data_IF_843717858930
#
_entry.id   IF_843717858930
#
_cell.length_a   1.000
_cell.length_b   1.000
_cell.length_c   1.000
_cell.angle_alpha   90.00
_cell.angle_beta   90.00
_cell.angle_gamma   90.00
#
_symmetry.space_group_name_H-M   'P 1'
#
loop_
_entity.id
_entity.type
_entity.pdbx_description
1 polymer ?
#
# COMPACT_ATOMS: atom_id res chain seq x y z
N UNK A 1 -4.45 -1.22 -15.93
CA UNK A 1 -3.12 -0.97 -14.91
C UNK A 1 -2.47 -2.07 -15.23
N UNK A 2 -1.16 -2.75 -15.39
CA UNK A 2 -0.24 -3.88 -15.43
C UNK A 2 0.74 -4.37 -14.76
N UNK A 3 0.31 -3.74 -13.49
CA UNK A 3 1.08 -4.23 -11.93
C UNK A 3 0.52 -4.93 -11.39
N UNK A 4 1.31 -4.67 -9.91
CA UNK A 4 1.47 -5.44 -8.74
C UNK A 4 0.47 -4.25 -7.73
N UNK A 5 -0.02 -4.59 -6.51
CA UNK A 5 -0.82 -4.14 -5.83
C UNK A 5 -0.43 -4.60 -4.32
N UNK A 6 0.44 -3.40 -3.51
CA UNK A 6 0.70 -4.09 -2.27
C UNK A 6 0.08 -3.53 -1.18
N UNK A 7 -0.67 -3.87 0.30
CA UNK A 7 -1.34 -3.79 1.18
C UNK A 7 -0.61 -4.00 2.53
N UNK A 8 -0.64 -2.65 3.12
CA UNK A 8 -0.05 -2.43 4.17
C UNK A 8 -1.54 -1.90 5.53
N UNK A 9 -1.68 -2.94 6.61
CA UNK A 9 -2.31 -2.43 7.66
C UNK A 9 -1.78 -2.29 8.63
N UNK A 10 -2.23 -1.20 9.76
CA UNK A 10 -1.27 -1.32 10.96
C UNK A 10 -2.41 -0.36 11.76
N UNK A 11 -2.13 -1.07 13.14
CA UNK A 11 -3.27 0.00 14.20
C UNK A 11 -2.21 1.33 14.48
N UNK A 12 -3.25 2.47 13.98
CA UNK A 12 -2.57 3.70 14.20
C UNK A 12 -1.83 4.30 13.18
N UNK A 13 -2.00 5.57 12.99
CA UNK A 13 -2.03 6.20 11.54
C UNK A 13 -0.18 6.56 11.76
N UNK A 14 0.54 6.65 12.80
CA UNK A 14 1.82 6.76 13.16
C UNK A 14 2.62 5.70 12.32
N UNK A 15 2.40 4.41 12.58
CA UNK A 15 2.95 3.16 12.04
C UNK A 15 2.66 3.24 10.51
N UNK A 16 1.40 3.42 9.79
CA UNK A 16 0.96 3.55 8.54
C UNK A 16 1.99 4.74 7.96
N UNK A 17 2.60 5.58 7.99
CA UNK A 17 3.00 7.04 7.69
C UNK A 17 4.89 6.18 7.87
N UNK A 18 5.19 5.93 8.56
CA UNK A 18 6.29 4.93 8.51
C UNK A 18 6.66 4.22 7.47
N UNK A 19 5.50 3.32 7.59
CA UNK A 19 5.32 1.96 6.72
C UNK A 19 5.80 2.87 4.81
N UNK A 20 4.64 3.75 4.78
CA UNK A 20 4.33 4.49 3.65
C UNK A 20 5.84 4.86 2.93
N UNK A 21 6.14 5.51 4.21
CA UNK A 21 7.92 5.88 3.68
C UNK A 21 8.68 5.05 3.72
N UNK A 22 9.08 3.95 4.27
CA UNK A 22 10.06 3.46 3.90
C UNK A 22 9.50 2.51 2.63
N UNK A 23 8.31 2.16 2.10
CA UNK A 23 8.02 1.62 0.81
C UNK A 23 8.71 2.34 -0.11
N UNK A 24 8.14 3.76 -0.27
CA UNK A 24 8.39 4.49 -1.21
C UNK A 24 9.72 4.96 -1.11
N UNK A 25 10.81 4.98 -0.67
CA UNK A 25 12.16 4.51 -0.23
C UNK A 25 12.86 3.55 -0.88
N UNK A 26 11.87 2.39 -0.63
CA UNK A 26 12.77 1.21 -0.99
C UNK A 26 13.05 0.81 -2.15
N UNK A 27 11.80 0.73 -2.92
CA UNK A 27 11.61 0.15 -4.11
C UNK A 27 10.52 1.27 -5.26
N UNK A 28 10.32 1.27 -6.39
CA UNK A 28 10.35 1.96 -7.25
C UNK A 28 8.41 1.72 -7.20
N UNK A 29 7.83 2.15 -6.32
CA UNK A 29 6.12 2.44 -6.51
C UNK A 29 5.83 3.56 -5.60
N UNK A 30 4.39 3.88 -6.13
CA UNK A 30 3.70 4.61 -6.13
C UNK A 30 2.37 5.05 -5.42
N UNK A 31 2.08 5.80 -4.33
CA UNK A 31 0.99 5.15 -3.66
C UNK A 31 -0.65 4.48 -4.41
N UNK A 32 -1.22 3.94 -4.08
CA UNK A 32 -2.34 3.39 -4.54
C UNK A 32 -3.62 4.08 -4.05
N UNK A 33 -3.99 5.09 -4.46
CA UNK A 33 -5.72 5.11 -3.80
C UNK A 33 -5.46 6.00 -2.52
N UNK A 34 -6.34 6.21 -1.72
CA UNK A 34 -6.52 7.01 -0.63
C UNK A 34 -5.99 5.59 1.08
N UNK A 35 -5.53 6.42 1.77
CA UNK A 35 -5.68 5.95 2.97
C UNK A 35 -6.94 5.41 3.44
N UNK A 36 -7.44 4.25 4.24
CA UNK A 36 -8.65 3.88 4.00
C UNK A 36 -8.47 3.69 6.08
N UNK A 37 -9.39 3.99 6.78
CA UNK A 37 -9.89 3.76 8.08
C UNK A 37 -10.88 2.83 8.05
N UNK A 38 -10.04 1.98 8.93
CA UNK A 38 -10.95 0.97 9.30
C UNK A 38 -11.70 1.34 11.03
N UNK A 39 -12.50 0.40 11.51
CA UNK A 39 -12.92 0.31 13.05
C UNK A 39 -11.70 -0.07 13.49
N UNK A 40 -11.73 0.18 14.97
CA UNK A 40 -10.93 0.17 15.85
C UNK A 40 -9.53 0.20 16.15
N UNK A 41 -9.09 1.35 15.26
CA UNK A 41 -8.33 2.31 14.58
C UNK A 41 -6.92 1.58 13.73
N UNK A 42 -7.36 0.69 12.89
CA UNK A 42 -6.91 0.31 11.93
C UNK A 42 -7.09 0.95 10.57
N UNK A 43 -5.96 1.22 10.05
CA UNK A 43 -5.48 1.85 9.17
C UNK A 43 -4.87 1.04 7.32
N UNK A 44 -5.25 1.41 6.82
CA UNK A 44 -4.17 0.70 5.46
C UNK A 44 -4.33 1.49 4.28
N UNK A 45 -3.12 1.30 3.38
CA UNK A 45 -2.79 1.94 2.28
C UNK A 45 -2.30 1.19 1.31
N UNK A 46 -2.61 1.71 0.15
CA UNK A 46 -1.75 0.78 -0.99
C UNK A 46 -0.29 1.37 -1.69
N UNK A 47 -0.16 0.32 -2.07
CA UNK A 47 1.16 1.13 -3.15
C UNK A 47 1.28 0.12 -4.78
N UNK A 48 1.36 0.61 -5.84
CA UNK A 48 1.54 -0.06 -7.14
C UNK A 48 2.58 -0.35 -7.75
N UNK A 49 3.13 -0.93 -8.44
CA UNK A 49 4.47 -1.44 -9.40
C UNK A 49 4.54 -2.12 -10.10
N UNK A 50 5.86 -2.87 -10.28
CA UNK A 50 5.66 -3.89 -11.00
C UNK A 50 5.85 -5.07 -9.72
N UNK A 51 5.92 -5.85 -9.73
CA UNK A 51 5.47 -7.26 -8.88
C UNK A 51 7.37 -7.55 -7.96
N UNK A 52 7.76 -7.26 -8.90
CA UNK A 52 9.16 -7.21 -7.95
C UNK A 52 9.32 -6.21 -6.92
N UNK A 53 9.23 -4.91 -7.36
CA UNK A 53 9.08 -3.71 -7.03
C UNK A 53 7.87 -3.59 -5.46
N UNK A 54 6.84 -4.37 -5.89
CA UNK A 54 5.84 -4.37 -4.79
C UNK A 54 6.23 -5.17 -3.98
N UNK A 55 7.35 -6.40 -3.59
CA UNK A 55 7.41 -7.43 -2.92
C UNK A 55 8.47 -6.79 -2.15
N UNK A 56 9.55 -6.01 -2.74
CA UNK A 56 10.39 -5.45 -1.89
C UNK A 56 9.73 -4.06 -0.82
N UNK A 57 8.80 -3.46 -1.65
CA UNK A 57 8.53 -2.55 -1.03
C UNK A 57 7.63 -2.76 0.24
N UNK A 58 6.49 -3.71 0.08
CA UNK A 58 6.11 -4.85 1.04
C UNK A 58 6.64 -4.88 1.89
N UNK A 59 7.86 -5.82 1.92
CA UNK A 59 8.57 -6.09 3.37
C UNK A 59 9.48 -5.13 3.68
N UNK A 60 10.07 -3.84 3.25
CA UNK A 60 10.24 -2.70 3.68
C UNK A 60 9.20 -1.94 4.67
N UNK A 61 8.29 -2.16 4.29
CA UNK A 61 7.10 -1.14 4.69
C UNK A 61 6.93 -2.22 6.30
N UNK A 62 6.19 -3.34 6.06
CA UNK A 62 6.00 -4.41 6.64
C UNK A 62 7.01 -3.99 8.11
N UNK A 63 8.43 -4.29 8.04
CA UNK A 63 9.58 -4.02 8.89
C UNK A 63 9.38 -2.80 9.72
N UNK A 64 9.31 -1.64 8.90
CA UNK A 64 9.01 -0.27 9.30
C UNK A 64 7.70 -0.21 10.31
N UNK A 65 6.58 -0.77 9.97
CA UNK A 65 5.33 -0.75 10.83
C UNK A 65 5.61 -1.32 12.09
N UNK A 66 6.21 -2.53 11.59
CA UNK A 66 6.54 -3.47 13.17
C UNK A 66 7.65 -2.86 14.27
N UNK A 67 8.67 -2.04 13.76
CA UNK A 67 9.69 -1.72 14.15
C UNK A 67 8.81 -0.23 15.40
N UNK A 68 8.08 0.44 14.66
CA UNK A 68 7.36 2.15 15.00
C UNK A 68 5.93 1.34 15.84
N UNK A 69 5.61 0.40 15.75
CA UNK A 69 4.15 0.23 16.00
C UNK A 69 3.60 -1.08 15.87
N UNK A 70 2.54 -1.41 15.73
CA UNK A 70 1.53 -2.64 15.42
C UNK A 70 1.42 -2.96 13.71
N UNK A 71 1.89 -3.42 13.45
CA UNK A 71 1.63 -4.03 12.51
C UNK A 71 0.24 -4.94 12.25
N UNK A 72 -0.73 -5.10 11.52
CA UNK A 72 -1.58 -6.11 11.15
C UNK A 72 -1.55 -7.06 10.23
N UNK A 73 -1.54 -6.60 8.92
CA UNK A 73 -1.29 -7.28 7.77
C UNK A 73 0.20 -6.59 6.66
N UNK A 74 0.31 -7.48 6.27
CA UNK A 74 0.90 -7.02 4.43
C UNK A 74 0.66 -7.98 3.74
N UNK A 75 0.36 -7.77 2.59
CA UNK A 75 -0.27 -8.60 1.09
C UNK A 75 0.48 -8.24 -0.08
N UNK A 76 0.77 -9.03 -1.07
CA UNK A 76 1.23 -7.88 -2.21
C UNK A 76 0.15 -9.30 -3.27
N UNK A 77 -0.42 -8.14 -4.49
CA UNK A 77 -1.68 -9.20 -5.11
C UNK A 77 -1.18 -8.50 -6.47
N UNK A 78 -0.43 -9.89 -6.95
CA UNK A 78 0.78 -9.70 -8.00
C UNK A 78 -0.07 -9.81 -9.54
N UNK A 79 -1.53 -9.75 -9.83
CA UNK A 79 -2.10 -8.86 -10.68
C UNK A 79 -3.49 -8.87 -10.52
N UNK A 80 -3.81 -7.91 -9.77
CA UNK A 80 -4.93 -7.36 -9.51
C UNK A 80 -6.30 -7.56 -10.48
N UNK A 81 -7.36 -8.09 -10.04
CA UNK A 81 -8.38 -7.99 -11.23
C UNK A 81 -8.81 -6.46 -11.29
N UNK A 82 -9.83 -6.12 -12.51
CA UNK A 82 -10.00 -4.49 -12.50
C UNK A 82 -10.73 -4.25 -11.77
N UNK A 83 -11.85 -5.22 -11.52
CA UNK A 83 -12.32 -4.89 -10.33
C UNK A 83 -12.35 -4.34 -9.07
N UNK A 84 -11.28 -4.68 -8.56
CA UNK A 84 -10.12 -4.38 -7.18
C UNK A 84 -9.59 -3.55 -7.35
N UNK A 85 -9.11 -3.33 -8.54
CA UNK A 85 -8.33 -1.86 -8.81
C UNK A 85 -9.15 -0.94 -8.96
N UNK A 86 -10.27 -0.88 -9.45
CA UNK A 86 -11.37 0.33 -9.17
C UNK A 86 -12.17 0.17 -7.64
N UNK A 87 -12.43 -0.93 -6.93
CA UNK A 87 -12.91 -0.78 -5.75
C UNK A 87 -12.32 -0.27 -4.76
N UNK A 88 -10.60 -0.06 -5.33
CA UNK A 88 -10.09 0.50 -3.71
C UNK A 88 -9.38 1.77 -4.38
N UNK A 89 -9.89 2.36 -5.59
CA UNK A 89 -9.05 3.51 -6.07
C UNK A 89 -7.78 3.46 -6.69
N UNK A 90 -6.95 2.28 -6.88
CA UNK A 90 -5.62 2.38 -7.35
C UNK A 90 -5.52 2.91 -8.60
N UNK A 91 -6.45 2.64 -9.59
CA UNK A 91 -6.45 3.14 -11.09
C UNK A 91 -6.65 4.23 -10.94
N UNK A 92 -7.92 5.33 -10.55
CA UNK A 92 -7.97 7.10 -9.95
C UNK A 92 -6.36 7.58 -9.58
N UNK A 93 -5.91 6.95 -8.98
CA UNK A 93 -4.84 7.34 -8.44
C UNK A 93 -3.50 7.44 -9.36
N UNK A 94 -3.92 6.69 -10.23
CA UNK A 94 -2.53 6.22 -11.40
C UNK A 94 -3.10 7.28 -12.32
N UNK A 95 -3.89 7.89 -12.42
CA UNK A 95 -4.37 8.68 -13.38
C UNK A 95 -4.59 10.32 -13.44
N UNK A 96 -4.02 10.95 -12.25
CA UNK A 96 -3.34 11.97 -11.39
C UNK A 96 -4.51 12.53 -11.83
N UNK A 97 -5.67 12.10 -11.78
CA UNK A 97 -7.23 12.64 -11.28
C UNK A 97 -7.58 12.16 -12.89
N UNK A 98 -7.57 11.68 -13.52
CA UNK A 98 -8.25 12.15 -14.06
C UNK A 98 -9.52 11.95 -14.67
N UNK A 99 -9.38 12.08 -13.50
CA UNK A 99 -10.33 11.63 -14.15
C UNK A 99 -10.55 12.02 -14.13
#
# INVERSE_FOLDING_TARGET
MNGALGLIETFGLISLIGAMDAMLKAANVEPAGPIVKLDGGVVSAMVRGDVSSVRAAVEAGAEAAARIGELRAAHVIPRPGAAIVRAFGADASSGGGAK
#
